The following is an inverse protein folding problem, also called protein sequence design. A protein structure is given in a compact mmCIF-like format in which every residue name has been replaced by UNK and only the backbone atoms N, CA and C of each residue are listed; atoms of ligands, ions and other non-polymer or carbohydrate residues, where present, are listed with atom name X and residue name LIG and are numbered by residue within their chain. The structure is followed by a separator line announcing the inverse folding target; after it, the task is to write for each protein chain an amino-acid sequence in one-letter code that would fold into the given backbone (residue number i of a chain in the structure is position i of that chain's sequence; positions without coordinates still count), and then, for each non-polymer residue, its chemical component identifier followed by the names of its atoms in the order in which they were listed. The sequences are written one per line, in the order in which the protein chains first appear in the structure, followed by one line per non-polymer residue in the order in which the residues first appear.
data_IF_473498236295
#
_entry.id   IF_473498236295
#
_cell.length_a   1.000
_cell.length_b   1.000
_cell.length_c   1.000
_cell.angle_alpha   90.00
_cell.angle_beta   90.00
_cell.angle_gamma   90.00
#
_symmetry.space_group_name_H-M   'P 1'
#
loop_
_entity.id
_entity.type
_entity.pdbx_description
1 polymer ?
#
# COMPACT_ATOMS: atom_id res chain seq x y z
N UNK A 1 61.11 32.74 19.65
CA UNK A 1 59.84 33.72 19.80
C UNK A 1 59.37 34.88 18.87
N UNK A 2 58.45 35.07 18.35
CA UNK A 2 57.72 36.24 17.93
C UNK A 2 57.93 36.28 16.04
N UNK A 3 56.80 35.99 15.28
CA UNK A 3 56.74 36.08 14.18
C UNK A 3 56.89 37.76 13.77
N UNK A 4 57.55 37.92 12.64
CA UNK A 4 57.25 39.40 11.96
C UNK A 4 56.00 39.87 11.64
N UNK A 5 55.36 40.34 12.52
CA UNK A 5 53.68 41.43 12.18
C UNK A 5 53.97 42.31 10.65
N UNK A 6 53.65 42.03 9.38
CA UNK A 6 53.57 43.35 8.82
C UNK A 6 52.86 44.19 9.20
N UNK A 7 53.89 45.56 9.54
CA UNK A 7 53.10 46.86 9.85
C UNK A 7 52.87 47.73 8.07
N UNK A 8 51.05 47.50 8.36
CA UNK A 8 50.78 48.46 6.95
C UNK A 8 50.87 49.46 7.02
N UNK A 9 51.42 49.74 5.73
CA UNK A 9 51.77 51.51 5.25
C UNK A 9 50.29 52.54 5.66
N UNK A 10 50.37 53.64 6.07
CA UNK A 10 49.58 54.25 5.63
C UNK A 10 48.58 54.64 5.14
N UNK A 11 49.10 54.41 3.70
CA UNK A 11 48.15 54.29 2.33
C UNK A 11 47.41 52.76 2.09
N UNK A 12 48.03 52.25 2.75
CA UNK A 12 46.95 50.49 2.92
C UNK A 12 46.07 50.54 4.08
N UNK A 13 46.96 51.10 5.14
CA UNK A 13 45.49 51.59 6.38
C UNK A 13 44.41 52.19 5.62
N UNK A 14 44.60 53.73 5.22
CA UNK A 14 43.46 54.11 4.60
C UNK A 14 43.04 53.43 3.73
N UNK A 15 43.60 52.53 2.76
CA UNK A 15 42.63 51.78 1.72
C UNK A 15 41.52 50.42 2.62
N UNK A 16 42.15 50.04 3.02
CA UNK A 16 41.27 49.22 4.03
C UNK A 16 40.21 49.89 4.87
N UNK A 17 40.48 51.27 5.44
CA UNK A 17 39.62 51.83 6.06
C UNK A 17 37.81 52.20 4.83
N UNK A 18 38.43 52.64 3.90
CA UNK A 18 37.82 53.14 3.07
C UNK A 18 36.55 51.99 2.52
N UNK A 19 37.66 50.75 2.31
CA UNK A 19 36.98 49.87 2.02
C UNK A 19 35.60 49.01 3.07
N UNK A 20 36.27 48.97 4.17
CA UNK A 20 35.25 48.91 5.54
C UNK A 20 34.29 49.72 5.48
N UNK A 21 34.31 51.14 4.97
CA UNK A 21 33.49 52.34 5.21
C UNK A 21 32.43 51.92 4.00
N UNK A 22 32.93 51.63 2.86
CA UNK A 22 32.30 51.04 1.83
C UNK A 22 31.48 49.96 1.83
N UNK A 23 31.87 49.30 2.39
CA UNK A 23 31.53 48.09 2.94
C UNK A 23 29.53 47.98 3.93
N UNK A 24 30.42 48.58 4.74
CA UNK A 24 29.61 48.92 6.00
C UNK A 24 28.27 49.65 5.18
N UNK A 25 28.48 50.69 4.71
CA UNK A 25 27.46 51.92 4.18
C UNK A 25 26.57 51.14 3.04
N UNK A 26 27.22 49.78 1.98
CA UNK A 26 26.55 49.53 0.94
C UNK A 26 25.86 47.58 2.06
N UNK A 27 26.54 47.49 2.85
CA UNK A 27 25.33 46.41 3.88
C UNK A 27 24.50 46.76 4.43
N UNK A 28 24.86 48.20 5.20
CA UNK A 28 23.91 48.89 5.52
C UNK A 28 22.03 49.44 4.32
N UNK A 29 22.69 49.68 3.64
CA UNK A 29 21.83 50.37 2.25
C UNK A 29 20.87 49.20 1.94
N UNK A 30 22.02 47.94 1.82
CA UNK A 30 21.57 46.43 1.55
C UNK A 30 20.07 46.00 2.53
N UNK A 31 20.91 46.07 3.52
CA UNK A 31 19.89 45.86 4.95
C UNK A 31 18.68 46.61 4.91
N UNK A 32 18.80 48.09 5.15
CA UNK A 32 17.37 48.56 4.33
C UNK A 32 16.75 48.99 3.36
N UNK A 33 17.15 48.52 2.44
CA UNK A 33 16.04 49.07 1.02
C UNK A 33 15.92 47.21 0.56
N UNK A 34 16.85 46.53 0.41
CA UNK A 34 16.32 45.40 0.38
C UNK A 34 15.95 44.09 1.34
N UNK A 35 16.54 43.95 2.46
CA UNK A 35 16.11 43.07 3.24
C UNK A 35 15.53 43.61 4.49
N UNK A 36 15.25 45.06 5.13
CA UNK A 36 13.75 44.94 5.58
C UNK A 36 12.57 45.19 5.11
N UNK A 37 12.12 45.77 3.53
CA UNK A 37 11.22 45.17 3.16
C UNK A 37 10.94 43.63 2.82
N UNK A 38 11.87 42.88 2.86
CA UNK A 38 11.50 41.41 1.94
C UNK A 38 11.19 40.74 3.35
N UNK A 39 11.44 41.36 4.58
CA UNK A 39 11.07 41.19 6.57
C UNK A 39 9.69 41.46 6.23
N UNK A 40 9.54 42.44 5.75
CA UNK A 40 7.83 43.19 6.06
C UNK A 40 7.40 42.58 5.13
N UNK A 41 7.57 42.14 4.12
CA UNK A 41 6.91 41.07 2.98
C UNK A 41 6.40 39.22 3.90
N UNK A 42 7.57 38.96 3.94
CA UNK A 42 7.96 37.99 4.95
C UNK A 42 6.84 38.16 6.15
N UNK A 43 7.01 38.97 6.29
CA UNK A 43 5.63 39.32 8.08
C UNK A 43 4.29 39.44 7.68
N UNK A 44 3.97 39.96 6.21
CA UNK A 44 2.83 40.32 5.91
C UNK A 44 2.54 38.47 5.52
N UNK A 45 2.93 38.05 4.76
CA UNK A 45 2.99 36.48 4.15
C UNK A 45 3.12 35.56 4.96
N UNK A 46 3.79 35.81 6.42
CA UNK A 46 3.53 35.31 7.74
C UNK A 46 1.90 35.46 8.38
N UNK A 47 1.50 36.56 8.11
CA UNK A 47 0.45 37.08 8.74
C UNK A 47 -0.57 36.27 8.16
N UNK A 48 -0.82 36.86 6.61
CA UNK A 48 -1.60 35.64 6.31
C UNK A 48 -1.65 35.05 5.95
N UNK A 49 -0.61 34.14 5.88
CA UNK A 49 -0.85 32.55 6.13
C UNK A 49 -1.06 32.19 7.54
N UNK A 50 -0.90 32.99 9.17
CA UNK A 50 -1.39 33.14 10.12
C UNK A 50 -3.15 32.74 9.67
N UNK A 51 -4.03 34.25 8.65
CA UNK A 51 -4.80 34.31 8.84
C UNK A 51 -5.32 33.10 8.15
N UNK A 52 -5.04 32.93 6.74
CA UNK A 52 -5.25 31.80 6.09
C UNK A 52 -5.53 30.21 7.04
N UNK A 53 -4.73 30.22 7.84
CA UNK A 53 -4.40 28.62 8.39
C UNK A 53 -5.37 28.98 9.74
N UNK A 54 -5.79 30.47 10.33
CA UNK A 54 -6.90 30.51 11.25
C UNK A 54 -8.33 29.93 10.60
N UNK A 55 -8.28 30.76 9.33
CA UNK A 55 -9.77 30.59 8.22
C UNK A 55 -9.73 29.21 8.04
N UNK A 56 -8.87 28.47 8.08
CA UNK A 56 -8.52 27.00 7.50
C UNK A 56 -9.23 26.47 8.69
N UNK A 57 -8.70 26.75 9.89
CA UNK A 57 -8.83 25.59 11.36
C UNK A 57 -10.14 26.10 11.95
N UNK A 58 -10.94 27.21 11.82
CA UNK A 58 -11.97 27.10 12.13
C UNK A 58 -13.09 26.82 11.20
N UNK A 59 -13.04 27.22 9.87
CA UNK A 59 -13.84 26.01 9.09
C UNK A 59 -13.68 24.91 9.53
N UNK A 60 -12.51 24.37 9.67
CA UNK A 60 -12.57 22.96 10.35
C UNK A 60 -13.12 22.60 11.63
N UNK A 61 -12.85 23.17 12.55
CA UNK A 61 -13.58 23.25 13.87
C UNK A 61 -14.95 23.55 13.86
N UNK A 62 -15.42 24.11 12.31
CA UNK A 62 -17.54 24.32 12.59
C UNK A 62 -17.33 22.98 11.94
N UNK A 63 -16.94 22.39 10.80
CA UNK A 63 -17.25 21.18 10.32
C UNK A 63 -17.11 20.27 11.41
N UNK A 64 -16.30 20.31 11.98
CA UNK A 64 -15.87 19.23 13.39
C UNK A 64 -17.39 19.47 14.19
N UNK A 65 -17.38 20.71 14.68
CA UNK A 65 -18.70 20.92 15.26
C UNK A 65 -20.08 20.70 14.87
N UNK A 66 -20.36 20.61 13.68
CA UNK A 66 -20.78 20.11 12.59
C UNK A 66 -21.12 18.89 12.51
N UNK A 67 -20.00 17.92 12.53
CA UNK A 67 -19.72 16.43 12.78
C UNK A 67 -19.89 15.71 13.85
N UNK A 68 -19.44 16.57 14.89
CA UNK A 68 -19.94 16.09 16.26
C UNK A 68 -21.09 16.21 16.80
N UNK A 69 -21.41 17.29 16.75
CA UNK A 69 -23.00 17.21 16.71
C UNK A 69 -24.09 16.13 16.25
N UNK A 70 -23.53 15.13 15.41
CA UNK A 70 -24.15 14.07 14.51
C UNK A 70 -23.62 12.86 15.07
N UNK A 71 -22.22 12.97 15.65
CA UNK A 71 -21.80 11.63 16.54
C UNK A 71 -20.16 11.79 17.09
N UNK A 72 -20.64 12.21 18.64
CA UNK A 72 -19.39 12.57 19.76
C UNK A 72 -18.52 11.48 19.69
N UNK A 73 -17.28 11.59 19.40
CA UNK A 73 -15.94 11.04 20.38
C UNK A 73 -14.53 11.77 20.53
N UNK A 74 -14.36 11.73 21.20
CA UNK A 74 -12.90 12.64 21.52
C UNK A 74 -11.38 11.95 21.22
N UNK A 75 -10.24 12.54 21.49
CA UNK A 75 -9.17 12.45 21.12
C UNK A 75 -8.46 12.14 21.93
N UNK A 76 -7.43 10.81 21.77
CA UNK A 76 -5.75 11.09 22.01
C UNK A 76 -5.26 10.24 20.68
N UNK A 77 -4.09 10.19 20.19
CA UNK A 77 -2.60 9.66 19.65
C UNK A 77 -2.26 8.47 19.34
N UNK A 78 -1.59 8.24 18.57
CA UNK A 78 -0.69 7.11 18.31
C UNK A 78 -0.92 6.22 17.38
N UNK A 79 -0.24 5.93 16.19
CA UNK A 79 -0.46 4.93 14.69
C UNK A 79 -1.14 4.18 14.42
N UNK A 80 -2.04 4.29 13.14
CA UNK A 80 -2.49 2.84 12.75
C UNK A 80 -4.51 2.95 12.85
N UNK A 81 -4.58 2.96 11.75
CA UNK A 81 -6.42 2.56 11.18
C UNK A 81 -6.65 2.34 12.81
N UNK A 82 -7.44 3.41 13.11
CA UNK A 82 -8.52 3.36 14.44
C UNK A 82 -10.38 3.95 13.82
N UNK A 83 -10.58 3.23 13.62
CA UNK A 83 -12.07 3.23 13.29
C UNK A 83 -13.06 3.41 14.55
N UNK A 84 -13.29 3.89 15.04
CA UNK A 84 -14.44 4.39 16.23
C UNK A 84 -15.38 3.60 16.85
N UNK A 85 -15.44 2.84 16.15
CA UNK A 85 -17.00 1.55 16.55
C UNK A 85 -16.21 0.71 17.56
N UNK A 86 -16.98 0.23 18.89
CA UNK A 86 -16.52 -0.25 20.05
C UNK A 86 -15.23 -1.31 19.89
N UNK A 87 -14.48 -1.07 20.92
CA UNK A 87 -13.06 -1.75 20.98
C UNK A 87 -12.95 -3.10 21.46
N UNK A 88 -14.13 -3.66 21.09
CA UNK A 88 -14.57 -5.03 21.15
C UNK A 88 -15.19 -5.96 20.23
N UNK A 89 -15.44 -5.70 19.03
CA UNK A 89 -16.16 -6.21 17.92
C UNK A 89 -15.76 -7.75 17.77
N UNK A 90 -16.33 -8.15 17.21
CA UNK A 90 -15.97 -9.81 17.37
C UNK A 90 -15.23 -9.99 15.85
N UNK A 91 -14.75 -9.42 15.05
CA UNK A 91 -13.77 -9.10 14.05
C UNK A 91 -12.72 -8.73 14.48
N UNK A 92 -12.58 -7.53 15.35
CA UNK A 92 -11.59 -7.39 16.51
C UNK A 92 -10.87 -8.30 17.66
N UNK A 93 -11.90 -9.13 17.69
CA UNK A 93 -11.68 -10.48 18.88
C UNK A 93 -10.86 -10.88 18.35
N UNK A 94 -11.33 -11.35 17.06
CA UNK A 94 -10.85 -12.68 16.07
C UNK A 94 -9.43 -12.36 15.81
N UNK A 95 -9.48 -11.21 15.13
CA UNK A 95 -8.14 -10.35 14.70
C UNK A 95 -6.48 -10.42 15.75
N UNK A 96 -7.48 -9.69 16.70
CA UNK A 96 -6.47 -10.03 18.19
C UNK A 96 -6.10 -11.47 18.70
N UNK A 97 -6.57 -12.52 18.15
CA UNK A 97 -6.76 -14.18 18.57
C UNK A 97 -5.86 -14.48 17.73
N UNK A 98 -5.62 -14.16 16.03
CA UNK A 98 -4.96 -15.10 15.57
C UNK A 98 -3.20 -13.93 15.10
N UNK A 99 -3.81 -12.68 15.55
CA UNK A 99 -2.46 -11.58 15.94
C UNK A 99 -0.83 -12.60 16.88
N UNK A 100 -1.46 -12.97 17.91
CA UNK A 100 -0.96 -13.33 18.82
C UNK A 100 0.45 -14.26 18.53
N UNK A 101 1.69 -14.11 19.10
CA UNK A 101 2.80 -14.37 19.15
C UNK A 101 3.65 -14.98 19.99
N UNK A 102 2.70 -14.75 20.94
CA UNK A 102 3.52 -15.06 22.69
C UNK A 102 3.31 -16.25 22.90
N UNK A 103 1.69 -17.16 22.57
CA UNK A 103 1.40 -18.40 22.51
C UNK A 103 0.77 -18.34 21.02
N UNK A 104 1.30 -19.48 19.64
CA UNK A 104 0.69 -20.09 19.09
C UNK A 104 -0.44 -20.25 18.98
N UNK A 105 -1.85 -18.97 18.12
CA UNK A 105 -3.13 -19.61 18.30
C UNK A 105 -3.55 -20.90 17.73
N UNK A 106 -4.38 -21.52 18.15
CA UNK A 106 -4.97 -23.00 17.58
C UNK A 106 -5.29 -22.52 16.32
N UNK A 107 -4.82 -22.80 15.39
CA UNK A 107 -5.47 -22.87 13.48
C UNK A 107 -6.47 -23.76 13.46
N UNK A 108 -6.96 -24.81 14.14
CA UNK A 108 -7.97 -25.45 13.61
C UNK A 108 -9.16 -24.87 12.72
N UNK A 109 -9.50 -23.87 13.46
CA UNK A 109 -10.24 -23.16 12.60
C UNK A 109 -10.38 -22.26 11.54
N UNK A 110 -8.96 -22.38 11.15
CA UNK A 110 -8.28 -21.82 9.75
C UNK A 110 -8.66 -22.53 8.88
N UNK A 111 -10.18 -22.10 7.52
CA UNK A 111 -10.20 -23.16 6.61
C UNK A 111 -8.78 -23.27 5.67
N UNK A 112 -8.84 -24.50 4.94
CA UNK A 112 -7.84 -25.10 4.15
C UNK A 112 -8.38 -24.97 2.69
N UNK A 113 -9.10 -23.60 1.76
CA UNK A 113 -10.26 -23.61 0.84
C UNK A 113 -9.25 -24.67 -0.41
N UNK A 114 -8.32 -25.34 -0.30
CA UNK A 114 -7.99 -26.07 -1.12
C UNK A 114 -8.20 -27.36 -1.04
N UNK A 115 -9.32 -27.52 -0.11
CA UNK A 115 -10.03 -28.61 -0.24
C UNK A 115 -11.79 -28.67 0.39
N UNK A 116 -12.22 -28.63 -0.50
CA UNK A 116 -13.54 -29.00 -0.38
C UNK A 116 -14.33 -29.23 1.58
N UNK A 117 -15.19 -28.77 1.92
CA UNK A 117 -15.50 -28.85 3.67
C UNK A 117 -17.08 -28.51 3.15
N UNK A 118 -17.85 -29.54 2.85
CA UNK A 118 -19.53 -29.37 2.81
C UNK A 118 -20.19 -28.90 4.53
N UNK A 119 -19.42 -29.31 5.39
CA UNK A 119 -19.84 -28.76 6.73
C UNK A 119 -19.93 -26.73 6.71
N UNK A 120 -18.98 -26.39 6.15
CA UNK A 120 -18.38 -25.30 6.24
C UNK A 120 -19.30 -24.73 4.89
N UNK A 121 -19.55 -25.20 4.17
CA UNK A 121 -20.08 -24.96 2.87
C UNK A 121 -18.97 -23.77 1.88
N UNK A 122 -17.88 -24.73 1.76
CA UNK A 122 -16.35 -24.92 1.29
C UNK A 122 -16.20 -25.62 0.12
N UNK A 123 -16.66 -25.22 -1.13
CA UNK A 123 -16.47 -25.96 -2.36
C UNK A 123 -15.26 -25.43 -3.23
N UNK A 124 -14.53 -26.55 -3.60
CA UNK A 124 -12.96 -26.35 -3.97
C UNK A 124 -13.54 -27.28 -5.12
N UNK A 125 -13.28 -27.00 -6.56
CA UNK A 125 -13.82 -28.18 -7.64
C UNK A 125 -12.65 -27.74 -8.21
N UNK A 126 -12.04 -28.31 -9.51
CA UNK A 126 -11.76 -28.15 -10.39
C UNK A 126 -12.23 -26.68 -11.40
N UNK A 127 -11.48 -26.03 -11.86
CA UNK A 127 -11.80 -24.57 -12.74
C UNK A 127 -12.38 -24.98 -13.86
N UNK A 128 -13.51 -24.42 -14.26
CA UNK A 128 -14.00 -24.56 -15.96
C UNK A 128 -14.18 -22.97 -16.44
N UNK A 129 -13.15 -22.01 -17.12
CA UNK A 129 -13.27 -20.89 -17.30
C UNK A 129 -14.59 -20.24 -17.97
N UNK A 130 -15.46 -19.34 -18.17
CA UNK A 130 -16.24 -18.93 -18.96
C UNK A 130 -15.56 -18.39 -20.25
N UNK A 131 -14.35 -17.46 -19.64
CA UNK A 131 -13.78 -17.13 -21.25
C UNK A 131 -12.34 -17.63 -21.21
N UNK A 132 -12.30 -18.74 -21.70
CA UNK A 132 -10.54 -19.19 -22.27
C UNK A 132 -9.82 -18.72 -22.30
N UNK A 133 -8.77 -18.58 -21.69
CA UNK A 133 -7.31 -17.40 -21.83
C UNK A 133 -6.29 -18.38 -23.12
N UNK A 134 -5.69 -17.53 -23.49
CA UNK A 134 -5.28 -18.62 -24.46
C UNK A 134 -3.80 -19.11 -24.15
N UNK A 135 -3.17 -20.02 -24.68
CA UNK A 135 -2.07 -20.91 -23.64
C UNK A 135 -1.12 -19.22 -23.70
N UNK A 136 -0.78 -18.85 -24.88
CA UNK A 136 0.26 -17.56 -25.05
C UNK A 136 0.25 -16.61 -24.25
N UNK A 137 -1.37 -16.43 -23.27
CA UNK A 137 -1.38 -15.30 -22.82
C UNK A 137 -0.77 -15.81 -21.46
N UNK A 138 -1.23 -17.42 -21.03
CA UNK A 138 -0.80 -17.83 -19.72
C UNK A 138 0.54 -18.51 -19.57
N UNK A 139 1.28 -18.64 -20.39
CA UNK A 139 2.52 -18.51 -20.75
C UNK A 139 3.52 -17.38 -20.51
N UNK A 140 3.01 -15.79 -20.61
CA UNK A 140 3.62 -14.76 -21.12
C UNK A 140 3.30 -14.32 -19.06
N UNK A 141 2.40 -14.70 -18.51
CA UNK A 141 1.80 -14.04 -17.25
C UNK A 141 2.36 -15.20 -16.42
N UNK A 142 2.72 -15.98 -16.69
CA UNK A 142 3.69 -17.31 -15.58
C UNK A 142 2.67 -18.16 -14.95
N UNK A 143 1.26 -18.88 -15.17
CA UNK A 143 0.34 -18.98 -14.94
C UNK A 143 0.52 -20.36 -15.51
N UNK A 144 -0.25 -21.19 -15.09
CA UNK A 144 -0.15 -23.15 -14.98
C UNK A 144 -1.55 -22.82 -16.24
N UNK A 145 -0.86 -24.12 -16.79
CA UNK A 145 -2.65 -24.66 -17.53
C UNK A 145 -3.92 -24.24 -16.83
N UNK A 146 -4.59 -24.03 -17.58
CA UNK A 146 -6.29 -23.75 -16.95
C UNK A 146 -6.77 -25.41 -16.42
N UNK A 147 -6.52 -26.11 -17.36
CA UNK A 147 -7.13 -27.95 -16.97
C UNK A 147 -6.22 -28.13 -15.30
N UNK A 148 -5.04 -27.65 -15.11
CA UNK A 148 -4.98 -27.71 -13.79
C UNK A 148 -5.19 -26.52 -12.54
N UNK A 149 -6.24 -25.47 -12.79
CA UNK A 149 -6.66 -24.47 -12.40
C UNK A 149 -7.87 -25.45 -11.17
N UNK A 150 -7.68 -24.85 -10.02
CA UNK A 150 -9.43 -25.13 -9.21
C UNK A 150 -9.50 -23.93 -8.51
N UNK A 151 -10.74 -24.06 -8.22
CA UNK A 151 -11.30 -22.66 -7.67
C UNK A 151 -12.08 -23.12 -6.25
N UNK A 152 -12.31 -22.60 -5.41
CA UNK A 152 -12.68 -22.48 -4.39
C UNK A 152 -13.71 -21.14 -3.64
N UNK A 153 -14.85 -21.97 -3.21
CA UNK A 153 -16.29 -20.45 -2.77
C UNK A 153 -16.59 -21.34 -1.40
N UNK A 154 -17.05 -19.92 -0.83
CA UNK A 154 -17.57 -20.07 0.66
C UNK A 154 -19.18 -19.98 0.62
N UNK A 155 -20.10 -20.86 0.49
CA UNK A 155 -21.63 -20.72 -0.30
C UNK A 155 -22.37 -19.43 0.32
N UNK A 156 -21.95 -19.22 1.64
CA UNK A 156 -22.62 -17.69 2.59
C UNK A 156 -21.84 -16.42 1.56
N UNK A 157 -20.71 -16.42 0.61
CA UNK A 157 -19.89 -15.44 0.28
C UNK A 157 -20.14 -15.24 -0.99
N UNK A 158 -21.02 -15.19 -1.74
CA UNK A 158 -21.36 -14.87 -2.93
C UNK A 158 -20.40 -13.79 -3.60
N UNK A 159 -19.44 -13.78 -4.64
CA UNK A 159 -19.02 -12.60 -5.26
C UNK A 159 -17.50 -12.97 -4.37
N UNK A 160 -16.95 -14.02 -3.47
CA UNK A 160 -15.95 -14.08 -3.06
C UNK A 160 -14.96 -15.32 -3.79
N UNK A 161 -14.26 -15.54 -4.51
CA UNK A 161 -13.62 -16.56 -5.45
C UNK A 161 -11.99 -16.60 -4.92
N UNK A 162 -11.45 -18.10 -4.45
CA UNK A 162 -9.95 -18.11 -4.62
C UNK A 162 -9.92 -19.42 -5.43
N UNK A 163 -8.72 -18.79 -6.30
CA UNK A 163 -8.41 -19.58 -7.60
C UNK A 163 -6.78 -20.39 -6.93
N UNK A 164 -6.97 -21.42 -6.73
CA UNK A 164 -5.86 -21.96 -5.84
C UNK A 164 -4.72 -21.90 -6.32
N UNK A 165 -3.28 -21.63 -6.09
CA UNK A 165 -2.32 -21.59 -6.75
C UNK A 165 -1.75 -21.57 -8.24
N UNK A 166 -2.67 -21.04 -8.81
CA UNK A 166 -2.23 -20.78 -10.64
C UNK A 166 -1.35 -20.58 -10.92
N UNK A 167 -0.32 -20.29 -10.24
CA UNK A 167 0.88 -20.01 -11.13
C UNK A 167 2.22 -20.58 -10.68
N UNK A 168 2.79 -20.63 -12.17
CA UNK A 168 3.93 -22.03 -11.99
C UNK A 168 5.10 -21.80 -10.69
N UNK A 169 5.60 -22.66 -10.41
CA UNK A 169 5.99 -22.63 -9.49
C UNK A 169 7.80 -21.52 -9.53
N UNK A 170 8.16 -21.46 -10.55
CA UNK A 170 9.00 -20.63 -11.14
C UNK A 170 8.67 -19.42 -10.81
N UNK A 171 7.36 -19.01 -11.08
CA UNK A 171 6.91 -17.51 -11.47
C UNK A 171 6.98 -17.19 -10.05
N UNK A 172 6.51 -17.66 -9.57
CA UNK A 172 6.34 -16.69 -7.71
C UNK A 172 7.61 -16.18 -7.14
N UNK A 173 8.82 -16.86 -7.71
CA UNK A 173 10.34 -15.81 -7.30
C UNK A 173 10.31 -14.79 -8.43
N UNK A 174 9.71 -14.86 -10.00
CA UNK A 174 9.56 -13.95 -10.79
C UNK A 174 8.66 -12.73 -10.21
N UNK A 175 7.27 -13.46 -9.65
CA UNK A 175 6.38 -11.83 -9.25
C UNK A 175 7.33 -11.65 -7.87
N UNK A 176 8.24 -11.99 -7.33
CA UNK A 176 8.74 -11.54 -5.87
C UNK A 176 9.88 -10.56 -6.90
N UNK A 177 10.33 -11.04 -7.32
CA UNK A 177 11.44 -10.26 -7.91
C UNK A 177 11.13 -8.88 -8.63
N UNK A 178 10.05 -9.04 -9.61
CA UNK A 178 9.61 -7.82 -10.00
C UNK A 178 8.63 -7.16 -8.69
N UNK A 179 8.31 -7.10 -7.75
CA UNK A 179 7.59 -6.55 -7.04
C UNK A 179 8.59 -5.79 -6.21
N UNK A 180 9.70 -6.34 -5.95
CA UNK A 180 10.96 -5.75 -5.26
C UNK A 180 11.93 -4.73 -6.25
N UNK A 181 12.03 -5.05 -7.04
CA UNK A 181 13.20 -4.39 -8.23
C UNK A 181 12.46 -3.49 -9.28
N UNK A 182 11.12 -3.71 -9.76
CA UNK A 182 10.42 -2.54 -10.65
C UNK A 182 9.45 -2.19 -10.45
N UNK A 183 8.74 -2.93 -9.63
CA UNK A 183 7.62 -1.82 -9.02
C UNK A 183 7.61 -1.25 -7.80
N UNK A 184 8.53 -0.96 -6.70
CA UNK A 184 9.19 -0.74 -6.00
C UNK A 184 9.92 0.82 -6.14
N UNK A 185 10.25 0.37 -7.64
CA UNK A 185 11.53 2.01 -8.23
C UNK A 185 10.33 2.63 -8.98
N UNK A 186 10.32 3.42 -9.32
CA UNK A 186 10.11 4.91 -9.91
C UNK A 186 9.19 4.59 -11.86
N UNK A 187 8.11 4.44 -12.37
CA UNK A 187 6.93 5.45 -11.49
C UNK A 187 6.19 4.84 -10.35
N UNK A 188 6.43 3.79 -9.80
CA UNK A 188 5.97 3.37 -8.53
C UNK A 188 6.18 4.12 -7.35
N UNK A 189 5.83 4.53 -6.43
CA UNK A 189 5.63 5.06 -5.44
C UNK A 189 5.15 4.46 -3.92
N UNK A 190 6.07 4.46 -2.80
CA UNK A 190 6.48 3.34 -1.62
C UNK A 190 6.50 4.44 -0.66
N UNK A 191 6.03 4.30 0.25
CA UNK A 191 6.08 4.73 1.72
C UNK A 191 7.45 5.26 1.67
N UNK A 192 8.20 4.51 1.27
CA UNK A 192 10.02 4.87 1.48
C UNK A 192 10.24 6.73 0.86
N UNK A 193 9.74 6.69 -0.03
CA UNK A 193 9.21 7.61 -1.22
C UNK A 193 8.56 9.01 -0.29
N UNK A 194 7.96 8.65 0.76
CA UNK A 194 7.51 9.89 1.46
C UNK A 194 8.35 10.69 2.22
N UNK A 195 9.43 9.66 2.26
CA UNK A 195 10.38 10.13 3.41
C UNK A 195 11.87 10.38 2.62
N UNK A 196 12.13 10.21 1.90
CA UNK A 196 12.80 9.81 0.89
C UNK A 196 13.09 10.44 -0.41
N UNK A 197 12.37 11.53 -0.95
CA UNK A 197 11.86 12.02 -1.96
C UNK A 197 12.88 11.65 -3.23
N UNK A 198 12.51 11.18 -4.46
CA UNK A 198 13.55 10.17 -5.49
C UNK A 198 14.42 9.30 -5.30
N UNK A 199 13.97 8.33 -4.18
CA UNK A 199 14.71 7.18 -3.74
C UNK A 199 14.97 6.55 -5.09
N UNK A 200 15.92 5.91 -4.95
CA UNK A 200 16.40 4.66 -5.90
C UNK A 200 16.83 3.48 -5.23
N UNK A 201 16.84 2.14 -5.90
CA UNK A 201 17.41 1.21 -5.19
C UNK A 201 16.66 0.53 -3.99
N UNK A 202 15.57 0.77 -3.97
CA UNK A 202 14.61 1.16 -2.64
C UNK A 202 14.62 -0.31 -2.11
N UNK A 203 14.28 -1.48 -2.87
CA UNK A 203 14.94 -2.51 -1.95
C UNK A 203 16.12 -2.71 -1.31
N UNK A 204 17.08 -2.56 -2.39
CA UNK A 204 18.80 -2.68 -1.81
C UNK A 204 19.38 -1.73 -0.57
N UNK A 205 18.50 -0.49 -0.28
CA UNK A 205 18.88 0.29 0.41
C UNK A 205 17.74 0.59 1.75
N UNK A 206 16.30 0.10 0.97
CA UNK A 206 15.06 0.38 1.95
C UNK A 206 14.40 -0.62 2.33
N UNK A 207 14.91 -2.05 1.90
CA UNK A 207 13.96 -3.20 1.98
C UNK A 207 13.34 -3.27 3.24
N UNK A 208 14.11 -3.27 4.40
CA UNK A 208 13.70 -3.53 5.77
C UNK A 208 12.33 -2.28 6.11
N UNK A 209 12.39 -1.58 5.16
CA UNK A 209 11.37 -0.27 5.73
C UNK A 209 10.26 0.04 5.05
N UNK A 210 10.30 -0.78 3.81
CA UNK A 210 9.32 -1.15 2.29
C UNK A 210 8.56 -1.78 2.85
N UNK A 211 6.97 -1.23 3.27
CA UNK A 211 5.51 -1.31 3.08
C UNK A 211 4.96 -1.75 2.47
N UNK A 212 4.47 -0.89 1.88
CA UNK A 212 3.83 -0.92 0.35
C UNK A 212 4.42 0.03 -1.20
N UNK A 213 3.89 -0.22 -2.11
CA UNK A 213 4.12 0.47 -3.43
C UNK A 213 2.78 0.51 -3.87
N UNK A 214 2.55 1.75 -4.54
CA UNK A 214 1.58 2.06 -5.06
C UNK A 214 1.94 2.49 -6.98
N UNK A 215 1.12 1.95 -7.80
CA UNK A 215 1.00 1.95 -9.12
C UNK A 215 0.27 2.74 -10.08
N UNK A 216 0.25 3.17 -10.72
CA UNK A 216 -0.78 3.63 -12.12
C UNK A 216 -1.32 4.72 -11.61
N UNK A 217 -2.81 4.97 -10.88
CA UNK A 217 -3.34 5.98 -10.11
C UNK A 217 -3.02 5.50 -8.80
N UNK A 218 -1.93 6.78 -8.00
CA UNK A 218 -1.30 6.46 -6.55
C UNK A 218 -2.47 6.88 -5.61
N UNK A 219 -3.09 5.87 -4.77
CA UNK A 219 -3.95 5.54 -3.72
C UNK A 219 -3.19 6.69 -2.60
N UNK A 220 -3.93 7.71 -2.36
CA UNK A 220 -3.11 8.76 -1.35
C UNK A 220 -4.15 8.32 0.39
N UNK A 221 -3.07 8.00 1.25
CA UNK A 221 -3.15 7.35 2.41
C UNK A 221 -3.85 8.72 2.88
N UNK A 222 -3.80 10.10 2.80
CA UNK A 222 -3.95 10.65 3.79
C UNK A 222 -5.93 11.10 3.50
N UNK A 223 -5.79 11.41 2.12
CA UNK A 223 -6.86 11.81 1.62
C UNK A 223 -8.56 10.70 1.86
N UNK A 224 -7.33 9.21 0.80
CA UNK A 224 -7.96 8.09 1.09
C UNK A 224 -9.28 8.31 0.02
N UNK A 225 -8.48 8.92 -1.29
CA UNK A 225 -9.18 8.91 -2.62
C UNK A 225 -7.96 8.52 -3.48
N UNK A 226 -8.44 8.42 -4.93
CA UNK A 226 -7.20 8.60 -6.16
C UNK A 226 -7.48 9.50 -6.69
N UNK A 227 -6.31 9.70 -7.21
CA UNK A 227 -6.39 11.07 -8.34
C UNK A 227 -7.16 10.70 -9.54
N UNK A 228 -7.66 11.96 -10.00
CA UNK A 228 -8.18 12.10 -11.47
C UNK A 228 -7.01 11.07 -12.75
N UNK A 229 -5.94 11.88 -12.40
CA UNK A 229 -4.88 11.18 -13.60
C UNK A 229 -4.06 10.62 -12.67
N UNK A 230 -3.11 9.81 -13.30
CA UNK A 230 -1.73 8.98 -12.99
C UNK A 230 -1.42 8.43 -14.41
N UNK A 231 -0.28 7.42 -13.91
CA UNK A 231 0.79 6.92 -15.06
C UNK A 231 -0.01 5.86 -15.08
N UNK A 232 0.36 5.07 -16.31
CA UNK A 232 0.06 3.88 -17.16
C UNK A 232 0.43 2.78 -16.37
N UNK A 233 -0.69 1.93 -15.94
CA UNK A 233 -0.36 0.34 -14.65
C UNK A 233 0.55 -0.02 -16.15
N UNK A 234 1.22 -1.21 -15.17
CA UNK A 234 1.95 -2.12 -16.18
C UNK A 234 1.51 -2.98 -17.03
N UNK A 235 1.54 -3.43 -18.02
CA UNK A 235 0.47 -3.84 -19.68
C UNK A 235 0.28 -5.33 -18.68
N UNK A 236 1.13 -5.82 -18.08
CA UNK A 236 1.40 -7.06 -17.42
C UNK A 236 0.18 -7.48 -16.55
N UNK A 237 -0.43 -6.52 -15.45
CA UNK A 237 -1.26 -6.38 -14.35
C UNK A 237 -2.34 -6.28 -14.81
N UNK A 238 -2.68 -5.38 -16.11
CA UNK A 238 -4.07 -5.19 -17.10
C UNK A 238 -4.10 -6.22 -17.28
N UNK A 239 -3.21 -6.78 -18.46
CA UNK A 239 -3.42 -7.74 -18.59
C UNK A 239 -4.17 -9.54 -17.41
N UNK A 240 -3.52 -9.54 -16.21
CA UNK A 240 -3.66 -10.53 -15.98
C UNK A 240 -4.85 -10.65 -14.88
N UNK A 241 -5.35 -8.74 -14.93
CA UNK A 241 -6.69 -8.49 -13.73
C UNK A 241 -7.69 -9.31 -15.19
N UNK A 242 -7.58 -8.35 -16.61
CA UNK A 242 -8.43 -8.51 -16.88
C UNK A 242 -9.04 -10.24 -17.51
N UNK A 243 -7.75 -11.22 -17.81
CA UNK A 243 -7.57 -12.69 -18.20
C UNK A 243 -8.56 -13.21 -16.63
N UNK A 244 -8.27 -12.76 -15.31
CA UNK A 244 -8.88 -13.24 -14.47
C UNK A 244 -10.54 -13.41 -14.41
N UNK A 245 -10.66 -11.29 -14.22
CA UNK A 245 -12.04 -11.26 -14.71
C UNK A 245 -12.97 -12.13 -15.53
N UNK A 246 -12.50 -12.36 -16.90
CA UNK A 246 -13.26 -12.49 -18.16
C UNK A 246 -13.13 -14.50 -17.86
N UNK A 247 -12.26 -14.72 -17.22
CA UNK A 247 -12.11 -16.31 -16.77
C UNK A 247 -13.42 -16.51 -16.03
N UNK A 248 -13.65 -15.61 -15.12
CA UNK A 248 -14.73 -16.20 -13.78
C UNK A 248 -16.41 -15.60 -14.54
N UNK A 249 -15.92 -14.90 -15.81
CA UNK A 249 -17.64 -13.95 -16.54
C UNK A 249 -18.35 -13.09 -15.75
N UNK A 250 -17.08 -12.06 -14.92
CA UNK A 250 -17.50 -11.16 -14.52
C UNK A 250 -17.94 -9.76 -15.41
N UNK A 251 -16.80 -10.08 -16.94
CA UNK A 251 -16.60 -9.22 -17.39
C UNK A 251 -14.91 -8.82 -18.30
N UNK A 252 -15.19 -7.99 -19.15
CA UNK A 252 -13.85 -7.03 -19.27
C UNK A 252 -12.89 -6.37 -17.71
N UNK A 253 -11.76 -6.44 -17.05
CA UNK A 253 -11.50 -5.57 -16.05
C UNK A 253 -10.27 -4.64 -17.44
N UNK A 254 -10.10 -3.13 -16.64
CA UNK A 254 -9.48 -1.93 -17.10
C UNK A 254 -8.63 -1.72 -15.97
N UNK A 255 -8.00 -2.81 -15.40
CA UNK A 255 -6.80 -2.25 -14.16
C UNK A 255 -6.33 -0.60 -14.41
N UNK A 256 -6.39 0.06 -13.54
CA UNK A 256 -5.64 1.56 -13.73
C UNK A 256 -5.01 1.75 -12.29
N UNK A 257 -4.81 0.70 -11.25
CA UNK A 257 -4.87 0.87 -9.97
C UNK A 257 -3.62 -0.30 -9.28
N UNK A 258 -2.40 -0.31 -9.19
CA UNK A 258 -2.23 -1.35 -8.12
C UNK A 258 -1.44 -0.79 -6.52
N UNK A 259 -2.12 -1.79 -5.34
CA UNK A 259 -1.34 -1.11 -4.04
C UNK A 259 -0.52 -3.01 -4.03
N UNK A 260 0.40 -2.93 -4.10
CA UNK A 260 1.26 -4.15 -3.36
C UNK A 260 2.03 -3.95 -2.01
N UNK A 261 1.47 -4.71 -1.37
CA UNK A 261 1.47 -4.60 0.04
C UNK A 261 3.02 -6.05 0.62
N UNK A 262 4.04 -5.32 1.28
CA UNK A 262 4.96 -5.89 1.62
C UNK A 262 4.74 -6.09 3.29
N UNK A 263 4.86 -8.05 3.20
CA UNK A 263 4.64 -8.12 4.79
C UNK A 263 5.78 -8.82 5.10
N UNK A 264 6.30 -8.66 6.68
CA UNK A 264 7.79 -9.34 7.06
C UNK A 264 6.47 -10.61 8.36
N UNK A 265 7.08 -11.03 8.87
CA UNK A 265 6.75 -12.12 10.03
C UNK A 265 5.71 -11.59 10.70
N UNK A 266 6.01 -10.13 11.51
CA UNK A 266 5.35 -9.85 12.04
C UNK A 266 4.58 -8.83 11.65
N UNK A 267 4.54 -8.43 10.07
CA UNK A 267 3.63 -7.44 9.67
C UNK A 267 1.86 -8.22 9.96
N UNK A 268 1.12 -7.03 10.15
CA UNK A 268 -0.56 -7.42 9.87
C UNK A 268 -1.04 -6.22 9.28
N UNK A 269 -2.55 -6.49 8.73
CA UNK A 269 -3.11 -5.17 8.18
C UNK A 269 -4.40 -5.82 8.81
N UNK A 270 -4.64 -4.62 9.79
CA UNK A 270 -6.04 -4.55 10.67
C UNK A 270 -7.72 -4.54 9.92
N UNK A 271 -8.46 -4.97 10.52
CA UNK A 271 -9.68 -4.61 9.59
C UNK A 271 -10.27 -3.49 9.33
N UNK A 272 -10.32 -3.71 7.44
CA UNK A 272 -10.23 -2.19 6.95
C UNK A 272 -11.49 -2.86 5.90
N UNK A 273 -12.16 -1.65 5.14
CA UNK A 273 -12.54 -2.00 3.57
C UNK A 273 -12.50 -1.29 2.66
N UNK A 274 -12.13 -2.00 1.79
CA UNK A 274 -11.72 -1.28 0.26
C UNK A 274 -12.85 -0.80 -0.51
N UNK A 275 -12.95 0.72 -0.51
CA UNK A 275 -14.15 1.56 -0.82
C UNK A 275 -14.05 2.99 -1.45
N UNK A 276 -12.47 2.85 -1.80
CA UNK A 276 -12.07 4.25 -2.76
C UNK A 276 -12.10 4.65 -3.82
N UNK A 277 -12.27 3.64 -5.01
CA UNK A 277 -12.61 3.32 -5.99
C UNK A 277 -13.60 4.24 -6.57
N UNK A 278 -13.88 4.70 -7.40
CA UNK A 278 -15.12 5.75 -8.07
C UNK A 278 -16.60 4.93 -8.45
N UNK A 279 -15.73 3.62 -9.25
CA UNK A 279 -16.70 2.48 -9.28
C UNK A 279 -16.29 0.96 -8.52
N UNK A 280 -17.47 0.83 -8.28
CA UNK A 280 -17.15 -0.51 -7.56
C UNK A 280 -18.07 -1.60 -7.93
N UNK A 281 -18.22 -1.74 -9.46
CA UNK A 281 -19.05 -2.71 -10.13
C UNK A 281 -17.34 -3.86 -10.47
N UNK A 282 -16.31 -2.97 -10.69
CA UNK A 282 -15.32 -4.17 -11.34
C UNK A 282 -14.69 -4.93 -9.85
N UNK A 283 -14.21 -6.16 -10.36
CA UNK A 283 -13.70 -6.96 -9.05
C UNK A 283 -12.54 -6.14 -8.62
N UNK A 284 -12.08 -6.91 -6.75
CA UNK A 284 -11.03 -6.62 -6.79
C UNK A 284 -10.11 -8.17 -6.82
N UNK A 285 -8.93 -7.80 -6.93
CA UNK A 285 -7.88 -8.91 -7.62
C UNK A 285 -7.05 -8.89 -6.89
N UNK A 286 -6.61 -9.68 -5.92
CA UNK A 286 -5.60 -9.98 -4.50
C UNK A 286 -4.85 -10.77 -4.98
N UNK A 287 -3.46 -10.58 -5.60
CA UNK A 287 -2.42 -11.98 -5.51
C UNK A 287 -1.40 -12.61 -4.60
N UNK A 288 -1.25 -13.36 -4.08
CA UNK A 288 -0.33 -13.82 -3.09
C UNK A 288 0.91 -14.47 -3.18
N UNK A 289 2.17 -14.13 -2.45
CA UNK A 289 3.06 -14.90 -3.26
C UNK A 289 4.26 -14.92 -1.66
N UNK A 290 5.28 -15.87 -1.87
CA UNK A 290 6.01 -16.32 -0.76
C UNK A 290 5.17 -16.84 0.61
N UNK A 291 5.53 -16.52 1.42
CA UNK A 291 4.56 -16.88 3.05
C UNK A 291 3.24 -17.00 2.65
N UNK A 292 3.05 -18.13 3.76
CA UNK A 292 1.37 -18.01 3.77
C UNK A 292 0.68 -16.89 4.84
N UNK A 293 -0.40 -16.56 4.53
CA UNK A 293 -0.95 -15.52 5.57
C UNK A 293 -3.02 -16.25 6.08
N UNK A 294 -2.87 -15.81 7.10
CA UNK A 294 -4.02 -15.83 7.45
C UNK A 294 -4.80 -14.73 7.21
N UNK A 295 -5.80 -15.20 6.56
CA UNK A 295 -7.02 -13.71 6.01
C UNK A 295 -8.24 -13.82 6.69
N UNK A 296 -8.47 -12.72 6.90
CA UNK A 296 -10.05 -13.01 7.90
C UNK A 296 -11.22 -12.48 6.63
N UNK A 297 -12.06 -12.77 6.21
CA UNK A 297 -13.43 -12.00 5.54
C UNK A 297 -14.39 -11.78 6.51
N UNK A 298 -15.14 -10.59 7.15
CA UNK A 298 -16.07 -10.47 7.71
C UNK A 298 -17.42 -10.30 6.94
N UNK A 299 -18.31 -9.45 7.36
CA UNK A 299 -19.30 -8.84 6.25
C UNK A 299 -19.09 -7.67 6.54
N UNK A 300 -20.45 -6.65 6.36
CA UNK A 300 -20.28 -4.91 6.66
C UNK A 300 -20.39 -4.51 7.33
N UNK A 301 -20.66 -5.11 8.43
CA UNK A 301 -20.63 -4.74 10.13
C UNK A 301 -19.58 -5.48 10.42
N UNK A 302 -18.76 -4.98 11.55
CA UNK A 302 -17.72 -5.14 12.75
C UNK A 302 -18.16 -6.29 13.42
N UNK A 303 -19.16 -6.77 13.78
CA UNK A 303 -19.39 -7.55 14.69
C UNK A 303 -20.65 -8.96 14.19
N UNK A 304 -20.28 -9.01 12.39
CA UNK A 304 -21.17 -9.76 10.83
C UNK A 304 -19.91 -10.90 11.49
N UNK A 305 -20.13 -12.40 11.50
CA UNK A 305 -19.56 -13.31 11.54
C UNK A 305 -18.19 -13.29 10.30
N UNK A 306 -17.18 -13.89 11.03
CA UNK A 306 -15.72 -13.76 10.26
C UNK A 306 -15.40 -15.41 9.91
N UNK A 307 -15.08 -15.84 8.40
CA UNK A 307 -14.22 -16.96 8.16
C UNK A 307 -12.68 -16.38 8.14
N UNK A 308 -12.14 -17.48 8.32
CA UNK A 308 -10.68 -17.71 8.58
C UNK A 308 -10.37 -18.25 7.88
N UNK A 309 -8.98 -17.93 6.75
CA UNK A 309 -8.75 -18.91 6.21
C UNK A 309 -6.95 -18.75 5.45
N UNK A 310 -6.42 -19.94 4.67
CA UNK A 310 -5.29 -19.57 4.39
C UNK A 310 -5.15 -18.97 2.86
N UNK A 311 -3.69 -18.05 3.03
CA UNK A 311 -4.21 -17.64 1.47
C UNK A 311 -2.10 -17.68 1.23
N UNK A 312 -1.97 -18.78 0.30
CA UNK A 312 -0.54 -19.48 -0.07
C UNK A 312 0.22 -18.78 -0.87
N UNK A 313 1.13 -19.06 -1.19
CA UNK A 313 1.72 -18.71 -2.63
C UNK A 313 1.29 -19.04 -4.31
N UNK A 314 0.72 -17.76 -4.64
CA UNK A 314 0.16 -18.13 -5.93
C UNK A 314 -1.00 -18.36 -6.27
N UNK A 315 -1.63 -18.47 -4.63
CA UNK A 315 -3.38 -17.79 -4.53
C UNK A 315 -3.96 -16.87 -4.68
N UNK A 316 -5.10 -16.86 -5.75
CA UNK A 316 -5.57 -15.64 -6.21
C UNK A 316 -7.07 -15.75 -5.47
N UNK A 317 -7.43 -14.14 -4.77
CA UNK A 317 -8.61 -13.96 -3.75
C UNK A 317 -9.19 -13.07 -5.29
N UNK A 318 -10.42 -13.15 -5.53
CA UNK A 318 -11.25 -12.23 -6.06
C UNK A 318 -11.94 -11.92 -5.91
N UNK A 319 -12.35 -10.73 -5.13
CA UNK A 319 -14.08 -10.27 -4.45
C UNK A 319 -14.64 -9.14 -5.25
N UNK A 320 -15.88 -9.09 -5.59
CA UNK A 320 -16.77 -8.70 -6.62
C UNK A 320 -17.81 -8.71 -6.12
N UNK A 321 -18.89 -7.79 -6.39
CA UNK A 321 -20.37 -7.77 -6.52
C UNK A 321 -20.59 -7.28 -4.62
N UNK A 322 -21.65 -8.42 -3.89
CA UNK A 322 -21.89 -8.63 -2.57
C UNK A 322 -20.61 -8.21 -1.78
N UNK A 323 -19.43 -8.93 -2.47
CA UNK A 323 -18.17 -8.98 -1.07
C UNK A 323 -17.31 -7.68 -1.25
N UNK A 324 -17.78 -7.15 -2.33
CA UNK A 324 -16.61 -5.78 -1.99
C UNK A 324 -16.14 -4.84 -1.18
N UNK A 325 -17.41 -4.27 -0.78
CA UNK A 325 -17.21 -3.38 0.50
C UNK A 325 -17.48 -4.66 1.95
N UNK A 326 -16.83 -5.73 2.07
CA UNK A 326 -16.93 -6.21 3.36
C UNK A 326 -15.63 -5.65 4.15
N UNK A 327 -15.91 -5.72 5.62
CA UNK A 327 -14.59 -6.00 6.76
C UNK A 327 -13.63 -7.12 5.93
N UNK A 328 -12.48 -6.88 6.30
CA UNK A 328 -11.47 -7.63 5.88
C UNK A 328 -9.67 -7.43 6.64
N UNK A 329 -9.40 -8.37 6.90
CA UNK A 329 -8.06 -7.97 7.64
C UNK A 329 -6.49 -9.79 7.42
N UNK A 330 -5.44 -9.20 7.64
CA UNK A 330 -4.73 -9.94 7.69
C UNK A 330 -3.61 -10.26 8.57
N UNK A 331 -4.52 -10.82 10.30
CA UNK A 331 -3.38 -11.17 11.62
C UNK A 331 -2.33 -11.33 11.57
N UNK A 332 -2.11 -12.38 10.40
CA UNK A 332 -0.65 -13.44 10.54
C UNK A 332 -0.01 -14.17 9.31
N UNK A 333 1.48 -14.03 9.26
CA UNK A 333 2.19 -14.27 8.52
C UNK A 333 2.53 -15.73 8.91
N UNK A 334 2.94 -16.59 8.41
CA UNK A 334 3.33 -18.09 8.81
C UNK A 334 4.45 -17.90 8.34
N UNK A 335 5.36 -19.09 8.40
CA UNK A 335 6.59 -19.11 8.17
C UNK A 335 6.58 -20.91 7.76
N UNK A 336 6.00 -21.37 6.87
CA UNK A 336 5.70 -22.31 6.44
C UNK A 336 6.01 -22.94 4.97
N UNK A 337 6.13 -22.46 3.97
CA UNK A 337 6.67 -22.41 2.27
C UNK A 337 8.57 -22.80 2.84
N UNK A 338 9.14 -23.29 1.81
CA UNK A 338 10.15 -22.93 1.60
C UNK A 338 10.36 -22.85 0.09
N UNK A 339 11.20 -22.17 -0.18
CA UNK A 339 12.00 -21.78 -1.97
C UNK A 339 13.26 -21.93 -2.09
N UNK A 340 13.34 -22.90 -2.86
CA UNK A 340 14.55 -23.09 -3.33
C UNK A 340 14.68 -23.01 -5.20
N UNK A 341 15.71 -22.36 -5.44
CA UNK A 341 16.00 -21.84 -6.52
C UNK A 341 17.13 -21.09 -7.09
N UNK A 342 18.18 -21.96 -7.87
CA UNK A 342 19.63 -21.55 -8.03
C UNK A 342 19.50 -20.26 -9.48
N UNK A 343 18.59 -20.67 -9.81
CA UNK A 343 18.84 -19.45 -11.07
C UNK A 343 18.19 -18.20 -10.74
N UNK A 344 17.50 -17.77 -9.82
CA UNK A 344 16.94 -16.56 -9.26
C UNK A 344 17.99 -16.19 -7.89
N UNK A 345 18.45 -15.04 -7.73
CA UNK A 345 19.32 -14.16 -7.15
C UNK A 345 19.07 -14.73 -5.47
N UNK A 346 19.92 -14.88 -5.05
CA UNK A 346 19.92 -15.36 -3.58
C UNK A 346 19.48 -14.06 -2.96
N UNK A 347 19.16 -13.13 -3.06
CA UNK A 347 18.41 -11.99 -2.26
C UNK A 347 16.64 -12.16 -2.16
N UNK A 348 16.34 -13.05 -3.47
CA UNK A 348 15.21 -13.24 -3.79
C UNK A 348 14.71 -14.37 -2.92
N UNK A 349 15.35 -15.20 -3.13
CA UNK A 349 14.67 -16.20 -2.75
C UNK A 349 14.72 -16.34 -0.84
N UNK A 350 16.19 -15.52 -0.45
CA UNK A 350 16.17 -15.39 1.04
C UNK A 350 14.84 -14.16 1.44
N UNK A 351 14.73 -13.57 0.59
CA UNK A 351 13.48 -12.78 1.30
C UNK A 351 12.29 -13.50 0.93
N UNK A 352 11.57 -14.47 -0.24
CA UNK A 352 10.54 -15.25 -0.50
C UNK A 352 10.06 -15.93 0.49
N UNK A 353 11.84 -16.49 1.25
CA UNK A 353 11.79 -17.60 2.99
C UNK A 353 11.21 -17.12 4.08
N UNK A 354 10.92 -15.76 4.39
CA UNK A 354 11.11 -15.08 5.25
C UNK A 354 9.55 -14.13 4.92
N UNK A 355 8.92 -13.72 3.74
CA UNK A 355 8.06 -12.42 3.77
C UNK A 355 7.22 -13.50 2.92
N UNK A 356 6.20 -12.04 2.93
CA UNK A 356 5.03 -12.59 1.91
C UNK A 356 4.94 -11.05 1.21
N UNK A 357 4.37 -11.24 -0.15
CA UNK A 357 3.81 -9.97 -0.45
C UNK A 357 2.51 -9.99 -1.45
N UNK A 358 1.84 -9.09 -1.56
CA UNK A 358 0.29 -9.37 -1.70
C UNK A 358 0.29 -7.86 -3.15
N UNK A 359 -0.04 -8.73 -3.76
CA UNK A 359 -0.12 -7.17 -5.13
C UNK A 359 -1.90 -7.36 -5.36
N UNK A 360 -2.47 -6.10 -5.38
CA UNK A 360 -4.22 -5.91 -5.34
C UNK A 360 -4.30 -5.18 -6.37
N UNK A 361 -5.13 -5.26 -7.58
CA UNK A 361 -5.53 -4.45 -8.94
C UNK A 361 -6.74 -4.05 -8.46
N UNK A 362 -7.08 -3.26 -8.94
CA UNK A 362 -8.04 -2.44 -8.92
C UNK A 362 -8.49 -1.90 -10.31
N UNK A 363 -9.77 -1.84 -10.94
CA UNK A 363 -9.96 -0.47 -11.60
C UNK A 363 -11.07 0.35 -10.43
N UNK A 364 -10.53 1.76 -10.97
CA UNK A 364 -10.74 3.24 -9.96
C UNK A 364 -11.88 3.46 -10.83
N UNK A 365 -11.86 3.72 -12.65
CA UNK A 365 -12.82 4.50 -12.71
C UNK A 365 -13.59 3.31 -14.02
N UNK A 366 -15.24 4.00 -14.42
CA UNK A 366 -15.61 3.29 -15.10
C UNK A 366 -14.79 3.69 -16.81
N UNK A 367 -14.46 2.64 -17.07
CA UNK A 367 -14.40 2.84 -18.83
C UNK A 367 -15.53 2.65 -19.18
N UNK A 368 -15.60 3.58 -20.20
CA UNK A 368 -16.36 3.05 -21.38
C UNK A 368 -16.49 2.28 -22.53
#
# INVERSE_FOLDING_TARGET
MVGWQLRLTPKQAAAKIVVAVVGLAIGAYGVATVYEPLQGLQDELDLRKGELLRYYKTKHDERIRQATNKYPIGVNDGNGYRDHSPSDSLFRRTFKFYKRHDMAPNFSKVFDLRSSLSAHGIICSKFEPVVAPSDIMLEKLGLRPVSEWTASTITHRPGMVMLNGIFKSISHLQWIKRSLFIYAESPGFTNVGLQVPNVRNVFKEYGRQLRWSTLGLHYDWATKIYPLEGESLPEELVSLSNVLSQALGIGPMYADAAIINFYSRKSTLAPHVDRSERSLSSPLISLSFGQTAIYLAGGTDLDDPVDAFYIRSGDVLVIYGPQRLIYHAVPRILQDKHFEDKDQPEEIVKYANKNRINITLRQVDEHK
#
